data_IF_688134255656
#
_entry.id   IF_688134255656
#
_cell.length_a   1.000
_cell.length_b   1.000
_cell.length_c   1.000
_cell.angle_alpha   90.00
_cell.angle_beta   90.00
_cell.angle_gamma   90.00
#
_symmetry.space_group_name_H-M   'P 1'
#
loop_
_entity.id
_entity.type
_entity.pdbx_description
1 polymer ?
#
# COMPACT_ATOMS: atom_id res chain seq x y z
N UNK A 1 -17.96 -7.44 -2.82
CA UNK A 1 -17.29 -8.13 -1.06
C UNK A 1 -17.79 -6.38 -0.98
N UNK A 2 -18.69 -6.53 0.42
CA UNK A 2 -19.34 -5.55 0.96
C UNK A 2 -18.32 -4.15 2.13
N UNK A 3 -18.83 -3.10 1.46
CA UNK A 3 -17.93 -1.90 1.80
C UNK A 3 -17.09 -2.27 3.49
N UNK A 4 -17.85 -3.02 4.22
CA UNK A 4 -17.44 -3.53 5.45
C UNK A 4 -16.45 -3.92 6.09
N UNK A 5 -16.25 -4.86 4.86
CA UNK A 5 -14.81 -5.31 4.55
C UNK A 5 -13.64 -4.68 4.80
N UNK A 6 -13.64 -3.51 3.69
CA UNK A 6 -12.86 -2.62 3.39
C UNK A 6 -12.78 -1.64 4.66
N UNK A 7 -13.46 -1.69 5.45
CA UNK A 7 -13.43 -0.88 6.63
C UNK A 7 -12.70 -1.42 8.07
N UNK A 8 -12.33 -2.41 7.68
CA UNK A 8 -12.29 -3.58 9.05
C UNK A 8 -10.95 -4.25 8.37
N UNK A 9 -10.16 -3.97 7.25
CA UNK A 9 -8.93 -4.36 6.80
C UNK A 9 -7.54 -4.35 7.63
N UNK A 10 -7.78 -3.40 8.32
CA UNK A 10 -6.48 -2.92 9.28
C UNK A 10 -6.59 -4.04 10.32
N UNK A 11 -7.58 -3.88 10.98
CA UNK A 11 -8.01 -4.32 12.35
C UNK A 11 -7.92 -5.94 12.17
N UNK A 12 -8.78 -6.84 11.10
CA UNK A 12 -8.38 -7.61 10.66
C UNK A 12 -6.76 -8.53 10.31
N UNK A 13 -5.90 -7.23 9.72
CA UNK A 13 -4.75 -7.45 9.40
C UNK A 13 -4.11 -7.52 10.95
N UNK A 14 -4.33 -6.92 11.41
CA UNK A 14 -3.80 -6.61 13.18
C UNK A 14 -4.15 -8.36 13.55
N UNK A 15 -5.21 -8.41 13.83
CA UNK A 15 -5.44 -9.74 14.55
C UNK A 15 -5.03 -10.99 13.62
N UNK A 16 -4.53 -11.13 12.43
CA UNK A 16 -3.96 -11.81 11.68
C UNK A 16 -2.92 -11.69 12.18
N UNK A 17 -2.07 -10.80 12.06
CA UNK A 17 -0.54 -10.37 12.64
C UNK A 17 -0.04 -11.37 13.79
N UNK A 18 -1.17 -10.81 14.38
CA UNK A 18 -0.94 -11.49 16.12
C UNK A 18 -0.94 -12.47 16.08
N UNK A 19 -1.91 -13.41 15.46
CA UNK A 19 -2.16 -15.03 15.59
C UNK A 19 -1.12 -15.57 14.64
N UNK A 20 -0.48 -14.79 13.57
CA UNK A 20 0.26 -15.53 13.05
C UNK A 20 1.61 -16.34 13.76
N UNK A 21 2.11 -17.18 13.38
CA UNK A 21 3.62 -17.44 13.62
C UNK A 21 4.51 -16.69 12.63
N UNK A 22 5.19 -15.91 12.70
CA UNK A 22 5.97 -14.75 12.20
C UNK A 22 6.81 -15.72 11.35
N UNK A 23 6.97 -16.85 11.47
CA UNK A 23 8.42 -17.55 10.77
C UNK A 23 7.77 -18.09 9.45
N UNK A 24 6.18 -18.75 9.71
CA UNK A 24 5.38 -19.01 8.41
C UNK A 24 5.19 -18.30 7.12
N UNK A 25 4.96 -16.70 7.49
CA UNK A 25 4.85 -16.24 6.71
C UNK A 25 6.52 -15.84 6.36
N UNK A 26 7.28 -16.01 6.58
CA UNK A 26 8.52 -15.43 6.29
C UNK A 26 9.15 -17.26 5.38
N UNK A 27 8.76 -18.02 5.41
CA UNK A 27 9.08 -19.42 5.00
C UNK A 27 7.69 -19.16 3.53
N UNK A 28 6.70 -19.03 3.35
CA UNK A 28 5.65 -19.42 2.63
C UNK A 28 5.24 -17.96 1.90
N UNK A 29 5.52 -16.37 2.51
CA UNK A 29 4.84 -15.34 2.11
C UNK A 29 3.52 -15.48 2.16
N UNK A 30 3.06 -14.43 1.82
CA UNK A 30 1.42 -14.03 2.61
C UNK A 30 0.23 -14.24 1.48
N UNK A 31 1.12 -14.65 0.21
CA UNK A 31 -0.64 -15.13 -0.67
C UNK A 31 -0.46 -16.60 -0.44
N UNK A 32 0.68 -17.49 -0.28
CA UNK A 32 0.33 -19.04 0.75
C UNK A 32 -0.40 -19.02 1.74
N UNK A 33 0.35 -18.15 2.65
CA UNK A 33 -0.65 -18.36 3.96
C UNK A 33 -1.89 -17.46 4.19
N UNK A 34 -2.28 -16.89 3.15
CA UNK A 34 -3.68 -16.22 3.48
C UNK A 34 -3.97 -15.30 1.83
N UNK A 35 -3.82 -16.41 1.08
CA UNK A 35 -4.58 -15.72 -0.73
C UNK A 35 -5.81 -14.63 -0.61
N UNK A 36 -6.50 -15.30 -0.07
CA UNK A 36 -7.67 -14.06 0.31
C UNK A 36 -7.29 -12.74 0.50
N UNK A 37 -6.74 -12.35 1.37
CA UNK A 37 -5.98 -10.96 1.74
C UNK A 37 -5.72 -10.63 0.62
N UNK A 38 -5.00 -11.55 0.09
CA UNK A 38 -4.16 -10.54 -1.14
C UNK A 38 -4.87 -10.44 -2.39
N UNK A 39 -6.28 -10.53 -2.42
CA UNK A 39 -6.90 -10.20 -3.38
C UNK A 39 -7.63 -8.41 -3.37
N UNK A 40 -7.31 -7.59 -1.77
CA UNK A 40 -7.44 -6.55 -1.62
C UNK A 40 -6.32 -5.63 -2.40
N UNK A 41 -6.62 -4.70 -3.60
CA UNK A 41 -5.55 -3.87 -4.03
C UNK A 41 -5.08 -2.87 -2.99
N UNK A 42 -5.15 -2.95 -1.96
CA UNK A 42 -5.42 -1.83 -0.68
C UNK A 42 -4.38 -2.65 0.12
N UNK A 43 -3.97 -3.90 0.07
CA UNK A 43 -2.73 -4.76 0.55
C UNK A 43 -1.61 -5.39 -0.17
N UNK A 44 -0.38 -4.71 0.33
CA UNK A 44 1.12 -4.67 -0.17
C UNK A 44 2.27 -5.90 -0.02
N UNK A 45 2.95 -6.92 -0.47
CA UNK A 45 3.74 -7.52 0.64
C UNK A 45 5.05 -7.37 -0.40
N UNK A 46 6.08 -7.05 0.80
CA UNK A 46 7.45 -7.16 0.13
C UNK A 46 8.22 -8.43 0.56
N UNK A 47 8.47 -9.01 -0.33
CA UNK A 47 8.79 -10.54 0.44
C UNK A 47 10.58 -10.55 1.07
N UNK A 48 11.27 -9.76 0.47
CA UNK A 48 12.35 -9.64 1.26
C UNK A 48 12.53 -9.26 2.31
N UNK A 49 11.74 -8.45 2.59
CA UNK A 49 11.91 -7.45 4.17
C UNK A 49 10.98 -7.90 4.62
N UNK A 50 9.69 -8.99 4.39
CA UNK A 50 8.83 -9.60 5.09
C UNK A 50 7.96 -8.70 5.75
N UNK A 51 7.52 -7.64 4.96
CA UNK A 51 6.69 -6.07 5.13
C UNK A 51 5.39 -6.48 4.48
N UNK A 52 4.24 -5.63 5.10
CA UNK A 52 2.98 -5.96 4.78
C UNK A 52 2.96 -4.67 5.24
N UNK A 53 2.29 -3.88 3.57
CA UNK A 53 1.35 -2.63 4.18
C UNK A 53 0.27 -2.64 3.78
N UNK A 54 -1.44 -2.12 4.56
CA UNK A 54 -2.12 -2.39 4.43
C UNK A 54 -3.24 -0.79 4.30
N UNK A 55 -3.56 -0.02 3.49
CA UNK A 55 -4.41 1.13 3.45
C UNK A 55 -6.01 0.89 4.19
N UNK A 56 -5.89 1.69 4.38
CA UNK A 56 -6.93 2.24 5.99
C UNK A 56 -8.17 3.41 4.52
N UNK A 57 -9.66 3.09 4.99
CA UNK A 57 -10.48 4.31 4.61
C UNK A 57 -10.17 5.55 5.01
N UNK A 58 -9.70 5.44 6.14
CA UNK A 58 -9.43 7.07 7.07
C UNK A 58 -8.34 7.83 6.00
N UNK A 59 -7.95 6.80 5.12
CA UNK A 59 -6.35 7.57 4.38
C UNK A 59 -5.06 7.94 4.84
N UNK A 60 -5.20 6.63 5.99
CA UNK A 60 -3.76 6.16 6.68
C UNK A 60 -3.37 4.68 5.85
N UNK A 61 -1.79 4.73 5.85
CA UNK A 61 -1.23 3.23 5.68
C UNK A 61 -0.75 2.68 7.19
N UNK A 62 -0.89 1.60 7.57
CA UNK A 62 -0.52 0.93 8.38
C UNK A 62 0.71 -0.19 7.79
N UNK A 63 2.10 -0.10 8.54
CA UNK A 63 2.80 -0.39 7.70
C UNK A 63 3.69 -1.59 8.74
N UNK A 64 3.60 -3.39 8.79
CA UNK A 64 4.14 -4.14 9.19
C UNK A 64 5.09 -5.01 9.11
N UNK A 65 5.94 -5.36 10.43
CA UNK A 65 7.60 -5.45 9.80
C UNK A 65 7.41 -6.66 11.16
N UNK A 66 6.96 -7.94 9.96
CA UNK A 66 6.70 -9.31 10.22
C UNK A 66 7.66 -9.72 11.09
N UNK A 67 9.00 -8.86 11.04
CA UNK A 67 9.97 -10.05 11.91
C UNK A 67 10.33 -9.58 13.36
N UNK A 68 10.03 -8.19 13.46
CA UNK A 68 9.74 -6.97 14.21
C UNK A 68 8.64 -7.29 15.54
N UNK A 69 7.72 -7.57 14.65
CA UNK A 69 5.85 -7.41 15.14
C UNK A 69 5.63 -5.98 15.24
N UNK A 70 6.51 -5.21 14.70
CA UNK A 70 6.15 -3.88 14.82
C UNK A 70 5.07 -3.04 13.63
N UNK A 71 3.95 -2.37 14.29
CA UNK A 71 3.44 -1.91 12.99
C UNK A 71 3.81 -0.11 13.35
N UNK A 72 3.66 0.20 12.15
CA UNK A 72 4.06 2.00 12.06
C UNK A 72 2.71 2.33 11.39
N UNK A 73 1.92 3.64 11.71
CA UNK A 73 0.69 4.25 10.68
C UNK A 73 1.14 5.30 10.27
N UNK A 74 0.94 5.91 9.31
CA UNK A 74 1.23 6.97 8.24
C UNK A 74 0.10 7.29 7.67
N UNK A 75 -0.31 8.85 7.69
CA UNK A 75 -1.33 9.45 7.26
C UNK A 75 -1.08 9.74 6.09
N UNK A 76 -1.91 9.65 4.58
CA UNK A 76 -1.18 9.96 3.33
C UNK A 76 -2.24 10.32 2.40
N UNK A 77 -3.55 10.27 2.80
CA UNK A 77 -4.21 10.94 1.96
C UNK A 77 -5.73 11.22 2.79
N UNK A 78 -6.55 12.40 2.52
CA UNK A 78 -7.26 12.65 3.05
C UNK A 78 -8.93 11.71 3.15
N UNK A 79 -8.85 11.28 2.09
CA UNK A 79 -9.98 10.02 1.64
C UNK A 79 -9.49 8.28 1.53
N UNK A 80 -10.09 7.41 0.95
CA UNK A 80 -9.95 6.27 1.24
C UNK A 80 -8.76 5.40 0.57
N UNK A 81 -7.85 4.92 0.93
CA UNK A 81 -6.73 4.48 0.23
C UNK A 81 -7.33 3.44 -0.76
N UNK A 82 -6.91 3.31 -2.00
CA UNK A 82 -7.56 2.15 -2.79
C UNK A 82 -6.94 1.73 -3.66
N UNK A 83 -5.64 1.96 -3.40
CA UNK A 83 -4.63 0.82 -4.10
C UNK A 83 -3.53 0.92 -3.30
N UNK A 84 -2.88 0.13 -2.88
CA UNK A 84 -1.18 0.20 -2.51
C UNK A 84 -0.38 -0.68 -3.30
N UNK A 85 1.23 -0.42 -3.35
CA UNK A 85 2.12 -1.25 -3.92
C UNK A 85 3.17 -1.04 -3.86
N UNK A 86 3.59 -1.91 -2.86
CA UNK A 86 5.75 -1.91 -3.01
C UNK A 86 6.47 -1.84 -4.39
N UNK A 87 7.39 -1.20 -4.53
CA UNK A 87 8.26 -1.55 -5.55
C UNK A 87 9.19 -2.66 -5.25
N UNK A 88 9.39 -3.36 -6.69
CA UNK A 88 10.29 -4.61 -7.01
C UNK A 88 11.41 -4.91 -5.93
N UNK A 89 11.99 -3.89 -5.58
CA UNK A 89 13.16 -3.81 -4.74
C UNK A 89 13.05 -3.09 -3.25
N UNK A 90 11.59 -2.70 -3.47
CA UNK A 90 11.33 -2.99 -1.83
C UNK A 90 12.05 -1.28 -1.10
N UNK A 91 12.62 -0.57 -2.67
CA UNK A 91 12.80 1.14 -1.98
C UNK A 91 11.42 2.04 -1.79
N UNK A 92 10.57 1.75 -2.51
CA UNK A 92 9.10 2.37 -2.58
C UNK A 92 7.99 2.23 -2.18
N UNK A 93 6.98 2.60 -1.77
CA UNK A 93 5.74 2.32 -1.58
C UNK A 93 4.94 3.37 -2.61
N UNK A 94 3.85 3.02 -3.25
CA UNK A 94 3.08 3.94 -3.80
C UNK A 94 2.06 3.30 -2.94
N UNK A 95 0.68 4.66 -3.08
CA UNK A 95 -0.36 4.42 -2.67
C UNK A 95 -1.14 5.35 -3.18
N UNK A 96 -2.56 5.24 -3.49
CA UNK A 96 -3.69 5.54 -4.26
C UNK A 96 -4.67 6.09 -3.38
N UNK A 97 -5.34 7.27 -3.86
CA UNK A 97 -6.36 7.69 -3.21
C UNK A 97 -7.59 7.87 -4.46
N UNK A 98 -8.67 7.72 -4.65
CA UNK A 98 -9.95 7.75 -5.95
C UNK A 98 -10.30 8.86 -4.88
N UNK A 99 -10.68 8.82 -4.66
CA UNK A 99 -11.56 10.64 -3.60
C UNK A 99 -10.70 11.59 -3.69
N UNK A 100 -9.03 11.55 -3.21
CA UNK A 100 -8.42 12.83 -3.25
C UNK A 100 -7.73 12.92 -4.94
N UNK A 101 -7.94 11.85 -5.16
CA UNK A 101 -7.14 12.01 -6.78
C UNK A 101 -5.75 12.48 -7.05
N UNK A 102 -5.33 11.55 -6.29
CA UNK A 102 -3.77 11.71 -6.73
C UNK A 102 -2.82 10.19 -5.94
N UNK A 103 -1.61 10.08 -6.63
CA UNK A 103 -0.95 9.04 -5.79
C UNK A 103 0.32 9.78 -5.37
N UNK A 104 0.52 9.36 -4.16
CA UNK A 104 1.02 9.54 -3.06
C UNK A 104 2.47 8.38 -3.36
N UNK A 105 3.85 8.59 -3.29
CA UNK A 105 5.29 7.67 -3.06
C UNK A 105 5.95 7.76 -1.88
N UNK A 106 6.28 7.19 -1.28
CA UNK A 106 6.77 6.77 -0.10
C UNK A 106 8.11 5.97 0.18
N UNK A 107 9.33 6.69 0.47
CA UNK A 107 10.39 5.92 0.75
C UNK A 107 11.12 5.91 2.07
N UNK A 108 11.54 4.58 2.27
CA UNK A 108 12.03 4.20 3.43
C UNK A 108 13.22 4.64 3.67
N UNK A 109 13.41 5.19 4.78
CA UNK A 109 14.98 6.25 5.20
C UNK A 109 15.55 4.92 5.60
N UNK A 110 16.70 4.46 5.16
CA UNK A 110 17.38 4.11 5.76
C UNK A 110 18.21 4.72 5.78
N UNK A 111 19.05 5.55 6.83
CA UNK A 111 19.75 6.40 7.78
C UNK A 111 21.26 5.92 7.52
N UNK A 112 21.67 6.61 6.34
CA UNK A 112 23.34 6.09 5.88
C UNK A 112 23.97 7.31 6.94
N UNK A 113 23.67 7.88 7.84
CA UNK A 113 23.66 8.74 8.95
C UNK A 113 23.24 8.31 10.15
N UNK A 114 23.69 6.84 10.18
CA UNK A 114 23.52 6.31 11.71
C UNK A 114 25.34 5.59 11.78
N UNK A 115 26.21 6.69 10.48
CA UNK A 115 27.55 6.86 11.51
C UNK A 115 27.90 8.20 12.02
N UNK A 116 26.93 9.05 12.21
CA UNK A 116 26.76 10.23 12.66
C UNK A 116 25.91 10.72 13.38
N UNK A 117 25.71 10.35 14.92
CA UNK A 117 25.41 10.40 15.81
C UNK A 117 23.50 10.37 16.39
N UNK A 118 23.09 10.03 15.29
CA UNK A 118 21.52 10.03 15.21
C UNK A 118 21.09 8.98 15.84
N UNK A 119 21.00 8.38 16.89
CA UNK A 119 21.07 6.96 17.55
C UNK A 119 19.58 6.19 17.48
N UNK A 120 18.66 7.46 17.22
CA UNK A 120 16.80 6.93 17.93
C UNK A 120 16.04 7.48 17.07
N UNK A 121 16.92 7.58 15.60
CA UNK A 121 15.08 7.56 14.78
C UNK A 121 14.59 6.59 14.17
N UNK A 122 14.04 5.74 14.46
CA UNK A 122 12.73 4.60 14.10
C UNK A 122 12.91 5.06 12.81
N UNK A 123 13.02 4.10 11.39
CA UNK A 123 13.42 4.15 10.07
C UNK A 123 11.58 4.48 9.78
N UNK A 124 11.84 5.81 9.61
CA UNK A 124 10.43 6.21 8.94
C UNK A 124 10.20 6.45 7.29
N UNK A 125 8.93 5.73 7.35
CA UNK A 125 8.41 6.03 5.45
C UNK A 125 8.21 7.32 5.29
N UNK A 126 8.59 8.00 4.56
CA UNK A 126 7.86 9.46 3.97
C UNK A 126 8.09 9.85 2.91
N UNK A 127 6.69 10.46 2.63
CA UNK A 127 6.43 11.27 1.68
C UNK A 127 7.60 12.12 0.62
N UNK A 128 8.31 11.43 -1.05
CA UNK A 128 8.90 11.95 -1.61
C UNK A 128 8.17 12.96 -2.77
N UNK A 129 7.04 12.28 -3.24
CA UNK A 129 6.60 12.86 -4.51
C UNK A 129 4.76 12.44 -4.31
N UNK A 130 4.30 13.27 -5.06
CA UNK A 130 2.70 13.77 -4.61
C UNK A 130 2.24 13.77 -6.57
N UNK A 131 1.24 13.19 -7.05
CA UNK A 131 0.97 12.95 -8.54
C UNK A 131 -0.27 13.87 -8.14
N UNK A 132 -0.96 14.29 -9.22
CA UNK A 132 -2.50 14.42 -9.34
C UNK A 132 -2.82 13.73 -10.36
N UNK A 133 -3.56 12.54 -10.34
CA UNK A 133 -4.64 12.27 -11.13
C UNK A 133 -5.45 12.80 -11.81
N UNK A 134 -5.56 12.75 -12.73
CA UNK A 134 -7.41 13.64 -13.37
C UNK A 134 -8.26 12.87 -13.23
N UNK A 135 -9.12 13.45 -12.42
CA UNK A 135 -10.29 13.05 -11.56
C UNK A 135 -11.09 12.23 -12.74
N UNK A 136 -11.51 11.35 -11.79
CA UNK A 136 -12.09 9.94 -13.13
C UNK A 136 -13.71 10.76 -13.44
N UNK A 137 -14.01 10.83 -14.75
CA UNK A 137 -14.89 12.00 -14.33
C UNK A 137 -16.64 11.13 -14.24
N UNK A 138 -17.66 11.82 -13.58
CA UNK A 138 -18.34 10.61 -13.47
C UNK A 138 -18.88 9.59 -14.72
N UNK A 139 -18.60 8.84 -15.13
CA UNK A 139 -18.99 8.24 -16.44
C UNK A 139 -20.74 8.31 -16.91
N UNK A 140 -21.10 8.35 -18.04
CA UNK A 140 -22.43 8.01 -18.33
C UNK A 140 -23.29 7.26 -17.86
N UNK A 141 -24.23 7.32 -17.53
CA UNK A 141 -25.19 6.12 -16.89
C UNK A 141 -24.78 5.15 -17.71
N UNK A 142 -24.19 3.70 -17.65
CA UNK A 142 -24.24 2.63 -17.85
C UNK A 142 -23.70 0.92 -16.89
N UNK A 143 -23.72 0.19 -17.67
CA UNK A 143 -23.65 -0.87 -16.40
C UNK A 143 -22.28 -1.01 -15.90
N UNK A 144 -22.22 -0.30 -14.80
CA UNK A 144 -20.31 -0.65 -14.04
C UNK A 144 -20.14 -1.44 -13.78
N UNK A 145 -19.22 -1.68 -14.04
CA UNK A 145 -18.68 -2.72 -13.46
C UNK A 145 -18.18 -2.24 -11.99
N UNK A 146 -19.21 -2.49 -10.78
CA UNK A 146 -19.03 -1.61 -9.44
C UNK A 146 -17.40 -1.93 -9.43
N UNK A 147 -16.63 -3.74 -9.42
CA UNK A 147 -15.88 -4.22 -9.02
C UNK A 147 -14.20 -3.67 -9.53
N UNK A 148 -14.69 -2.68 -10.36
CA UNK A 148 -12.89 -2.31 -11.04
C UNK A 148 -12.63 -1.41 -9.80
N UNK A 149 -11.90 -2.13 -9.34
CA UNK A 149 -10.81 -0.99 -8.43
C UNK A 149 -9.65 -0.88 -8.94
N UNK A 150 -9.28 0.50 -8.74
CA UNK A 150 -7.75 0.88 -9.10
C UNK A 150 -6.63 0.13 -8.44
N UNK A 151 -5.57 -0.31 -9.29
CA UNK A 151 -4.73 -0.86 -9.64
C UNK A 151 -3.33 -0.31 -9.40
N UNK A 152 -1.95 -0.59 -8.77
CA UNK A 152 -1.05 0.16 -8.64
C UNK A 152 0.13 -1.28 -9.65
N UNK A 153 0.53 -0.93 -10.23
CA UNK A 153 1.44 -1.78 -11.29
C UNK A 153 2.92 -1.37 -11.39
N UNK A 154 4.10 -1.81 -10.52
CA UNK A 154 5.05 -1.45 -11.01
C UNK A 154 5.63 -2.21 -12.09
N UNK A 155 6.53 -1.54 -13.53
CA UNK A 155 7.19 -1.99 -14.35
C UNK A 155 8.31 -1.75 -14.33
N UNK A 156 8.98 -1.36 -13.15
CA UNK A 156 10.30 -1.27 -12.94
C UNK A 156 10.29 -0.64 -11.47
N UNK A 157 11.90 -0.44 -11.26
CA UNK A 157 12.22 -0.07 -9.34
C UNK A 157 11.58 1.07 -9.64
N UNK A 158 11.38 2.24 -10.15
CA UNK A 158 11.05 3.80 -10.19
C UNK A 158 9.85 3.80 -11.07
N UNK A 159 9.48 3.06 -12.40
CA UNK A 159 8.02 3.54 -13.09
C UNK A 159 6.98 2.69 -12.29
N UNK A 160 5.97 3.64 -12.56
CA UNK A 160 4.53 2.40 -12.18
C UNK A 160 3.37 2.95 -13.01
N UNK A 161 2.62 2.19 -13.32
CA UNK A 161 1.08 2.22 -13.99
C UNK A 161 -0.04 2.26 -12.97
N UNK A 162 -0.83 3.45 -13.04
CA UNK A 162 -2.24 3.16 -11.91
C UNK A 162 -2.85 3.30 -13.14
N UNK A 163 -3.63 1.83 -13.00
CA UNK A 163 -4.94 1.57 -14.10
C UNK A 163 -5.97 1.99 -13.26
N UNK A 164 -6.55 3.26 -13.37
CA UNK A 164 -7.59 3.49 -12.66
C UNK A 164 -9.55 2.88 -12.71
N UNK A 165 -9.93 3.60 -12.15
CA UNK A 165 -11.14 2.45 -12.37
C UNK A 165 -12.03 2.70 -13.31
N UNK A 166 -11.82 3.39 -14.39
CA UNK A 166 -12.65 3.59 -15.32
C UNK A 166 -12.04 2.76 -16.33
N UNK A 167 -10.65 2.38 -15.94
CA UNK A 167 -9.76 1.79 -17.09
C UNK A 167 -8.48 2.36 -18.21
N UNK A 168 -8.32 3.59 -17.44
CA UNK A 168 -7.62 4.24 -18.03
C UNK A 168 -6.14 3.88 -17.50
N UNK A 169 -5.56 4.24 -17.82
CA UNK A 169 -4.02 4.04 -17.56
C UNK A 169 -3.41 5.27 -17.40
N UNK A 170 -2.17 5.37 -16.15
CA UNK A 170 -2.10 6.76 -16.11
C UNK A 170 -0.61 6.25 -15.15
N UNK A 171 0.94 6.62 -15.77
CA UNK A 171 1.97 6.26 -15.79
C UNK A 171 2.59 7.63 -14.98
N UNK A 172 3.69 7.02 -14.32
CA UNK A 172 4.43 7.50 -12.78
C UNK A 172 5.53 7.48 -12.96
N UNK A 173 6.59 8.04 -12.68
CA UNK A 173 8.29 7.96 -12.52
C UNK A 173 8.21 8.42 -10.84
N UNK A 174 8.66 7.55 -9.79
CA UNK A 174 8.90 8.36 -8.67
C UNK A 174 10.37 9.25 -8.99
#
# INVERSE_FOLDING_TARGET
MPTDVVDLLVEVMDIIMYCLEGSLVKKKGLQECFPAICRFYMVSYYERSHRIAVGARNGSVALYDIRTGKCQTIHGHKGPITAVAFAPDGRYLATYSNTDSHISFWQMNTSLLGSIGMLNSAPQLRCIKTYQVPPVQPASPGPHNALRLARLIWTSNRNIILMAHDGKEHRFMV
#
